data_IF_543481403629
#
_entry.id   IF_543481403629
#
_cell.length_a   1.000
_cell.length_b   1.000
_cell.length_c   1.000
_cell.angle_alpha   90.00
_cell.angle_beta   90.00
_cell.angle_gamma   90.00
#
_symmetry.space_group_name_H-M   'P 1'
#
loop_
_entity.id
_entity.type
_entity.pdbx_description
1 polymer ?
#
# COMPACT_ATOMS: atom_id res chain seq x y z
N UNK A 1 12.84 11.77 8.94
CA UNK A 1 12.51 10.74 8.42
C UNK A 1 12.05 10.51 7.15
N UNK A 2 12.13 10.45 6.09
CA UNK A 2 11.09 11.39 4.82
C UNK A 2 10.91 9.75 3.71
N UNK A 3 11.16 8.47 4.53
CA UNK A 3 11.63 7.28 3.60
C UNK A 3 10.01 6.58 3.60
N UNK A 4 9.48 6.91 4.76
CA UNK A 4 8.20 6.34 4.83
C UNK A 4 7.11 7.04 3.93
N UNK A 5 6.67 6.44 3.12
CA UNK A 5 5.20 6.79 2.99
C UNK A 5 3.86 6.13 3.49
N UNK A 6 3.12 6.70 3.64
CA UNK A 6 1.52 6.41 3.84
C UNK A 6 0.60 6.46 3.10
N UNK A 7 -0.11 5.55 3.42
CA UNK A 7 -1.54 5.49 2.04
C UNK A 7 -2.37 6.77 2.65
N UNK A 8 -2.65 7.64 1.22
CA UNK A 8 -3.33 8.96 1.38
C UNK A 8 -4.78 8.10 0.40
N UNK A 9 -5.42 7.82 0.90
CA UNK A 9 -6.70 7.23 0.32
C UNK A 9 -7.87 8.26 0.50
N UNK A 10 -8.65 9.40 -1.01
CA UNK A 10 -9.06 10.31 -1.37
C UNK A 10 -10.22 10.01 -2.42
N UNK A 11 -11.34 10.42 -2.36
CA UNK A 11 -12.14 10.89 -4.06
C UNK A 11 -10.92 11.72 -4.83
N UNK A 12 -11.16 11.26 -5.96
CA UNK A 12 -10.64 12.10 -7.20
C UNK A 12 -11.61 13.14 -7.38
N UNK A 13 -11.07 14.88 -7.27
CA UNK A 13 -11.47 15.80 -8.14
C UNK A 13 -12.75 16.00 -8.83
N UNK A 14 -13.65 16.76 -9.38
CA UNK A 14 -14.20 16.72 -10.42
C UNK A 14 -13.53 16.64 -11.47
N UNK A 15 -12.20 17.69 -11.46
CA UNK A 15 -11.53 18.04 -12.61
C UNK A 15 -10.38 16.32 -13.13
N UNK A 16 -10.08 16.18 -11.76
CA UNK A 16 -9.30 14.59 -11.93
C UNK A 16 -9.94 13.69 -12.94
N UNK A 17 -11.77 13.68 -12.16
CA UNK A 17 -12.52 12.73 -13.01
C UNK A 17 -12.48 13.22 -14.58
N UNK A 18 -12.88 14.09 -14.66
CA UNK A 18 -13.15 14.89 -16.46
C UNK A 18 -11.84 14.61 -16.97
N UNK A 19 -10.78 14.62 -16.08
CA UNK A 19 -9.21 14.02 -17.19
C UNK A 19 -8.90 12.44 -17.37
N UNK A 20 -9.52 11.76 -16.25
CA UNK A 20 -9.65 10.37 -16.46
C UNK A 20 -9.58 9.58 -17.57
N UNK A 21 -9.08 9.27 -18.58
CA UNK A 21 -9.33 8.04 -19.62
C UNK A 21 -9.06 6.95 -18.92
N UNK A 22 -9.57 5.71 -19.08
CA UNK A 22 -9.64 4.61 -18.32
C UNK A 22 -9.60 3.67 -19.38
N UNK A 23 -8.75 2.81 -20.31
CA UNK A 23 -9.00 2.16 -21.53
C UNK A 23 -8.33 1.11 -21.37
N UNK A 24 -7.84 0.57 -19.87
CA UNK A 24 -7.08 -0.81 -19.80
C UNK A 24 -7.08 -0.98 -18.37
N UNK A 25 -6.62 -1.97 -17.93
CA UNK A 25 -6.74 -2.12 -16.31
C UNK A 25 -4.94 -1.75 -15.91
N UNK A 26 -3.72 -1.16 -16.80
CA UNK A 26 -2.88 -1.00 -16.47
C UNK A 26 -2.80 0.63 -16.42
N UNK A 27 -3.96 1.24 -17.03
CA UNK A 27 -4.55 3.08 -16.34
C UNK A 27 -4.77 2.81 -15.23
N UNK A 28 -5.11 1.61 -14.74
CA UNK A 28 -6.22 1.09 -13.48
C UNK A 28 -4.52 1.24 -12.55
N UNK A 29 -3.87 0.90 -13.19
CA UNK A 29 -2.23 0.85 -11.92
C UNK A 29 -1.84 1.99 -12.11
N UNK A 30 -0.99 2.36 -13.28
CA UNK A 30 -0.42 3.82 -13.55
C UNK A 30 -1.33 4.71 -12.72
N UNK A 31 -2.28 5.07 -12.74
CA UNK A 31 -2.99 6.21 -11.89
C UNK A 31 -3.44 5.76 -10.58
N UNK A 32 -2.98 4.88 -9.94
CA UNK A 32 -2.92 4.30 -8.86
C UNK A 32 -4.46 4.30 -7.91
N UNK A 33 -5.42 3.61 -8.95
CA UNK A 33 -6.67 3.70 -8.60
C UNK A 33 -7.40 2.90 -7.67
N UNK A 34 -8.46 2.83 -7.00
CA UNK A 34 -9.22 2.19 -6.18
C UNK A 34 -10.84 2.19 -6.43
N UNK A 35 -11.11 0.94 -6.29
CA UNK A 35 -12.93 0.67 -6.37
C UNK A 35 -13.13 2.12 -4.79
N UNK A 36 -13.93 3.05 -4.86
CA UNK A 36 -14.68 3.98 -3.64
C UNK A 36 -15.74 2.88 -3.05
N UNK A 37 -15.25 1.71 -2.56
CA UNK A 37 -16.57 0.65 -1.54
C UNK A 37 -15.67 0.69 -0.43
N UNK A 38 -14.46 0.66 -0.09
CA UNK A 38 -13.54 0.58 1.41
C UNK A 38 -12.52 0.51 0.83
N UNK A 39 -11.08 1.16 1.66
CA UNK A 39 -11.51 1.83 2.85
C UNK A 39 -11.67 3.44 2.02
N UNK A 40 -11.86 3.99 3.19
CA UNK A 40 -12.59 5.36 2.91
C UNK A 40 -11.62 6.14 3.02
N UNK A 41 -12.06 7.87 2.66
CA UNK A 41 -10.72 9.00 2.66
C UNK A 41 -10.04 9.23 4.07
N UNK A 42 -8.97 9.25 3.90
CA UNK A 42 -8.02 9.56 4.62
C UNK A 42 -6.53 9.33 4.76
N UNK A 43 -5.40 9.15 6.05
CA UNK A 43 -3.91 8.95 5.89
C UNK A 43 -4.10 7.79 6.99
N UNK A 44 -3.79 6.50 6.05
CA UNK A 44 -3.57 5.62 7.14
C UNK A 44 -2.13 4.79 6.95
N UNK A 45 -1.69 5.48 8.72
CA UNK A 45 -0.49 5.03 9.15
C UNK A 45 -0.38 3.85 10.02
N UNK A 46 0.64 3.03 10.01
CA UNK A 46 0.76 2.30 10.39
C UNK A 46 1.11 1.98 12.27
N UNK A 47 1.93 3.45 12.30
CA UNK A 47 2.12 3.64 13.98
C UNK A 47 1.79 4.32 14.36
N UNK A 48 0.17 5.11 13.82
CA UNK A 48 -0.47 6.18 14.73
C UNK A 48 -1.62 5.66 14.79
N UNK A 49 -2.27 5.73 16.08
CA UNK A 49 -3.39 4.85 16.68
C UNK A 49 -3.93 6.73 17.02
N UNK A 50 -4.33 7.53 16.25
CA UNK A 50 -4.47 9.17 16.30
C UNK A 50 -6.01 9.36 16.40
N UNK A 51 -6.40 9.89 16.97
CA UNK A 51 -7.73 10.52 16.16
C UNK A 51 -7.96 11.34 15.12
N UNK A 52 -6.73 12.30 14.50
CA UNK A 52 -6.70 13.06 13.75
C UNK A 52 -6.17 12.05 12.28
N UNK A 53 -5.85 10.67 12.52
CA UNK A 53 -5.38 10.34 11.30
C UNK A 53 -5.91 8.68 11.87
N UNK A 54 -6.43 7.85 10.22
CA UNK A 54 -6.41 6.75 10.29
C UNK A 54 -6.12 5.73 10.82
N UNK A 55 -6.60 4.78 11.70
CA UNK A 55 -5.68 3.82 12.73
C UNK A 55 -5.49 2.91 11.96
N UNK A 56 -4.18 1.94 12.26
CA UNK A 56 -3.99 0.57 11.50
C UNK A 56 -4.89 -0.38 11.38
N UNK A 57 -5.75 -0.43 12.33
CA UNK A 57 -7.11 -1.24 12.45
C UNK A 57 -7.81 -1.46 10.90
N UNK A 58 -7.87 -1.03 9.83
CA UNK A 58 -7.92 -0.65 8.99
C UNK A 58 -8.55 -2.30 8.07
N UNK A 59 -9.61 -3.28 7.59
CA UNK A 59 -9.93 -4.27 7.01
C UNK A 59 -9.67 -3.61 5.52
N UNK A 60 -8.91 -4.59 4.64
CA UNK A 60 -8.72 -4.82 3.38
C UNK A 60 -9.82 -5.57 2.96
N UNK A 61 -10.68 -5.32 2.33
CA UNK A 61 -11.77 -6.24 1.87
C UNK A 61 -11.42 -7.33 1.00
N UNK A 62 -11.68 -8.76 0.63
CA UNK A 62 -11.02 -9.36 -0.44
C UNK A 62 -11.87 -9.10 -1.56
N UNK A 63 -12.67 -8.28 -1.85
CA UNK A 63 -13.25 -8.01 -3.31
C UNK A 63 -12.81 -6.34 -3.35
N UNK A 64 -12.17 -5.67 -2.66
CA UNK A 64 -12.11 -4.32 -2.79
C UNK A 64 -10.97 -4.27 -3.99
N UNK A 65 -10.96 -3.62 -5.29
CA UNK A 65 -10.27 -3.67 -6.49
C UNK A 65 -9.15 -2.61 -5.94
N UNK A 66 -7.95 -2.75 -5.20
CA UNK A 66 -7.26 -1.51 -5.41
C UNK A 66 -5.63 -1.90 -6.39
N UNK A 67 -5.47 -0.82 -7.44
CA UNK A 67 -4.63 -1.56 -8.63
C UNK A 67 -3.48 -0.38 -7.88
N UNK A 68 -3.45 0.73 -7.53
CA UNK A 68 -2.34 0.96 -7.14
C UNK A 68 -1.39 0.53 -6.01
N UNK A 69 -0.12 0.32 -6.12
CA UNK A 69 0.72 0.19 -5.93
C UNK A 69 1.72 0.80 -4.45
N UNK A 70 2.60 0.28 -3.76
CA UNK A 70 3.43 1.11 -3.52
C UNK A 70 4.34 2.01 -3.37
N UNK A 71 4.80 3.22 -3.24
CA UNK A 71 6.08 3.79 -3.67
C UNK A 71 7.12 4.16 -2.59
N UNK A 72 6.85 3.32 -1.35
CA UNK A 72 7.38 3.70 -0.09
C UNK A 72 8.70 2.87 -0.47
N UNK A 73 10.05 3.82 -0.33
CA UNK A 73 10.85 3.06 0.13
C UNK A 73 11.55 2.71 1.42
N UNK A 74 10.96 2.95 2.55
CA UNK A 74 10.84 1.99 4.21
C UNK A 74 9.72 1.62 4.02
N UNK A 75 8.80 1.68 5.31
CA UNK A 75 7.37 1.01 5.42
C UNK A 75 6.51 1.75 4.69
N UNK A 76 6.04 0.64 4.15
CA UNK A 76 4.15 1.13 3.41
C UNK A 76 3.48 1.44 4.40
N UNK A 77 2.11 2.37 3.81
CA UNK A 77 0.97 2.28 4.99
C UNK A 77 0.21 0.87 5.53
N UNK A 78 -0.89 1.26 6.30
CA UNK A 78 -1.37 0.04 6.67
C UNK A 78 -2.34 -0.30 5.87
N UNK A 79 -2.48 0.50 4.71
CA UNK A 79 -3.67 -0.41 3.96
C UNK A 79 -3.22 -0.99 2.91
N UNK A 80 -1.74 -0.52 2.11
CA UNK A 80 -0.93 -0.70 0.94
C UNK A 80 -0.60 -2.59 1.81
N UNK A 81 0.21 -2.39 2.70
CA UNK A 81 0.59 -3.33 3.81
C UNK A 81 0.07 -4.40 3.17
N UNK A 82 -1.37 -4.36 3.72
CA UNK A 82 -2.23 -5.57 4.24
C UNK A 82 -2.32 -6.05 3.01
N UNK A 83 -2.71 -5.45 2.14
CA UNK A 83 -3.24 -5.52 1.03
C UNK A 83 -1.95 -6.71 -0.39
N UNK A 84 -1.00 -5.59 0.05
CA UNK A 84 0.36 -6.26 -0.66
C UNK A 84 0.79 -7.71 0.10
N UNK A 85 0.60 -7.38 1.04
CA UNK A 85 0.99 -8.99 1.95
C UNK A 85 0.44 -10.44 1.52
N UNK A 86 -0.85 -10.03 1.65
CA UNK A 86 -2.01 -11.38 1.30
C UNK A 86 -2.04 -11.57 -0.39
N UNK A 87 -1.50 -10.40 -1.17
CA UNK A 87 -0.96 -11.12 -2.63
C UNK A 87 -0.11 -11.56 -3.02
N UNK A 88 1.30 -11.35 -2.00
CA UNK A 88 2.30 -11.92 -2.27
C UNK A 88 2.37 -13.57 -1.53
N UNK A 89 1.27 -13.67 -0.60
CA UNK A 89 0.87 -14.86 0.33
C UNK A 89 0.25 -15.62 -0.66
N UNK A 90 -0.85 -14.91 -1.62
CA UNK A 90 -1.34 -16.09 -2.47
C UNK A 90 -0.63 -16.27 -3.35
N UNK A 91 0.36 -15.72 -4.25
CA UNK A 91 1.26 -16.02 -5.16
C UNK A 91 1.97 -16.64 -4.84
N UNK A 92 2.89 -16.72 -3.84
CA UNK A 92 4.28 -16.79 -3.50
C UNK A 92 4.57 -17.99 -2.50
N UNK A 93 3.26 -18.12 -1.72
CA UNK A 93 3.57 -18.74 -0.26
C UNK A 93 3.61 -18.13 0.63
N UNK A 94 3.42 -18.70 1.50
CA UNK A 94 3.57 -17.78 2.95
C UNK A 94 5.30 -17.77 3.21
N UNK A 95 5.97 -18.34 2.82
CA UNK A 95 7.80 -18.68 3.32
C UNK A 95 8.11 -17.20 2.40
N UNK A 96 7.81 -17.48 1.25
CA UNK A 96 8.91 -16.71 -0.33
C UNK A 96 8.02 -15.76 -0.04
N UNK A 97 6.11 -15.22 0.23
CA UNK A 97 5.66 -14.43 -0.30
C UNK A 97 5.28 -13.29 1.14
N UNK A 98 4.79 -13.89 1.76
CA UNK A 98 3.90 -13.41 2.59
C UNK A 98 5.32 -12.95 3.89
N UNK A 99 6.10 -13.87 4.69
CA UNK A 99 7.16 -13.98 5.35
C UNK A 99 8.28 -12.92 5.39
N UNK A 100 8.70 -13.25 3.32
CA UNK A 100 9.55 -12.48 3.25
C UNK A 100 9.20 -10.39 2.96
N UNK A 101 7.76 -10.00 3.22
CA UNK A 101 7.57 -9.22 3.14
C UNK A 101 6.95 -8.24 4.22
N UNK A 102 6.19 -9.53 4.87
CA UNK A 102 5.55 -8.79 6.50
C UNK A 102 6.71 -9.29 7.88
N UNK A 103 7.88 -9.12 7.06
CA UNK A 103 9.01 -9.30 8.22
C UNK A 103 10.60 -8.55 7.44
N UNK A 104 11.16 -8.61 8.54
CA UNK A 104 13.00 -7.90 7.96
C UNK A 104 13.74 -8.70 7.51
N UNK A 105 13.09 -10.18 6.99
CA UNK A 105 13.78 -11.55 6.93
C UNK A 105 15.18 -10.87 5.86
N UNK A 106 14.78 -9.90 5.24
CA UNK A 106 16.09 -9.64 3.93
C UNK A 106 17.01 -8.17 4.34
N UNK A 107 16.87 -7.66 6.04
CA UNK A 107 17.49 -6.78 6.62
C UNK A 107 19.50 -7.12 6.09
N UNK A 108 20.09 -8.05 6.16
CA UNK A 108 21.13 -7.85 6.35
C UNK A 108 21.37 -7.99 4.84
N UNK A 109 20.48 -8.63 3.68
CA UNK A 109 20.89 -8.81 2.25
C UNK A 109 21.07 -7.17 2.17
N UNK A 110 19.87 -6.35 2.34
CA UNK A 110 19.05 -4.70 2.21
C UNK A 110 20.39 -4.03 2.95
N UNK A 111 21.12 -4.36 4.08
CA UNK A 111 22.48 -3.53 4.01
C UNK A 111 23.70 -4.02 3.24
N UNK A 112 24.20 -4.93 2.78
CA UNK A 112 24.85 -5.71 2.23
C UNK A 112 24.66 -4.69 0.79
N UNK A 113 23.73 -5.10 0.13
CA UNK A 113 23.35 -4.10 -0.73
C UNK A 113 23.40 -2.23 -0.73
N UNK A 114 23.37 -2.19 0.12
CA UNK A 114 23.68 -0.61 0.68
C UNK A 114 22.36 0.10 1.04
N UNK A 115 21.44 -0.62 1.12
CA UNK A 115 20.26 0.13 1.11
C UNK A 115 20.07 -0.28 2.77
N UNK A 116 19.87 1.07 3.61
CA UNK A 116 20.18 0.87 5.47
C UNK A 116 18.58 1.41 5.55
N UNK A 117 17.14 0.86 4.70
CA UNK A 117 15.78 1.34 5.00
C UNK A 117 15.36 0.43 5.65
N UNK A 118 15.59 -1.23 6.02
CA UNK A 118 15.17 -2.22 6.82
C UNK A 118 15.65 -1.85 8.09
N UNK A 119 14.51 -1.59 8.90
CA UNK A 119 14.68 -1.74 10.44
C UNK A 119 14.61 -2.76 11.25
#
# INVERSE_FOLDING_TARGET
>A
NKLNQWDKIRNLSQEEKNELNIQSVNDLVDQQLMTNRNPGNGIYKPEAISYNDQSPYVGVRMMTGIYGGNTSKGAPGAVSFKHNAFRLWGYYGYENGFLGYASNKYKQQSKTDGESVLS
#
